data_IF_927711776316
#
_entry.id   IF_927711776316
#
_cell.length_a   1.000
_cell.length_b   1.000
_cell.length_c   1.000
_cell.angle_alpha   90.00
_cell.angle_beta   90.00
_cell.angle_gamma   90.00
#
_symmetry.space_group_name_H-M   'P 1'
#
loop_
_entity.id
_entity.type
_entity.pdbx_description
1 polymer ?
#
# COMPACT_ATOMS: atom_id res chain seq x y z
N UNK A 1 7.20 -13.02 -20.96
CA UNK A 1 6.13 -13.38 -20.44
C UNK A 1 5.10 -12.80 -21.48
N UNK A 2 5.04 -11.36 -21.67
CA UNK A 2 3.85 -10.74 -22.82
C UNK A 2 4.72 -11.34 -24.35
N UNK A 3 3.55 -11.66 -25.33
CA UNK A 3 3.97 -11.54 -26.72
C UNK A 3 4.41 -10.49 -27.57
N UNK A 4 5.49 -9.77 -26.82
CA UNK A 4 6.15 -7.76 -26.80
C UNK A 4 6.38 -7.77 -28.77
N UNK A 5 6.19 -9.04 -29.36
CA UNK A 5 6.70 -8.74 -30.88
C UNK A 5 5.72 -8.47 -31.48
N UNK A 6 4.26 -8.65 -30.40
CA UNK A 6 2.88 -8.72 -31.45
C UNK A 6 2.59 -6.56 -31.00
N UNK A 7 1.88 -6.41 -32.01
CA UNK A 7 0.98 -4.85 -31.61
C UNK A 7 0.44 -4.93 -30.13
N UNK A 8 -0.41 -6.00 -29.87
CA UNK A 8 -1.39 -6.42 -28.56
C UNK A 8 -0.02 -6.37 -27.21
N UNK A 9 0.86 -6.97 -27.55
CA UNK A 9 1.70 -7.32 -26.79
C UNK A 9 2.51 -5.94 -26.30
N UNK A 10 2.67 -5.59 -27.67
CA UNK A 10 3.38 -3.93 -27.28
C UNK A 10 2.58 -2.91 -26.52
N UNK A 11 1.09 -2.98 -26.87
CA UNK A 11 0.37 -1.93 -26.25
C UNK A 11 -0.07 -2.43 -24.21
N UNK A 12 0.34 -4.07 -24.38
CA UNK A 12 -0.01 -4.35 -22.96
C UNK A 12 1.37 -3.75 -22.13
N UNK A 13 2.59 -4.18 -22.77
CA UNK A 13 3.49 -2.84 -22.27
C UNK A 13 3.13 -1.61 -21.73
N UNK A 14 3.00 -0.89 -22.54
CA UNK A 14 2.76 0.48 -22.62
C UNK A 14 1.99 0.71 -21.62
N UNK A 15 0.83 -0.28 -21.20
CA UNK A 15 0.21 0.20 -20.15
C UNK A 15 0.24 -0.19 -18.69
N UNK A 16 2.11 -0.46 -18.78
CA UNK A 16 2.34 -0.89 -17.45
C UNK A 16 3.57 -0.32 -17.01
N UNK A 17 3.12 0.45 -15.99
CA UNK A 17 4.53 1.36 -15.46
C UNK A 17 4.97 0.81 -14.01
N UNK A 18 6.16 0.77 -14.16
CA UNK A 18 6.79 -0.02 -12.78
C UNK A 18 7.87 1.46 -12.53
N UNK A 19 8.45 1.52 -10.86
CA UNK A 19 9.26 2.28 -10.80
C UNK A 19 10.12 1.48 -9.68
N UNK A 20 11.43 2.51 -9.30
CA UNK A 20 11.81 2.01 -7.77
C UNK A 20 11.68 3.12 -6.80
N UNK A 21 11.22 2.56 -5.42
CA UNK A 21 10.55 3.50 -4.29
C UNK A 21 8.94 3.78 -4.80
N UNK A 22 8.66 5.07 -4.44
CA UNK A 22 7.22 5.32 -4.08
C UNK A 22 6.99 6.97 -4.50
N UNK A 23 7.11 7.36 -6.18
CA UNK A 23 7.06 9.13 -6.36
C UNK A 23 5.78 9.41 -6.66
N UNK A 24 5.68 10.42 -6.13
CA UNK A 24 4.41 11.32 -6.41
C UNK A 24 3.95 10.88 -8.05
N UNK A 25 2.46 10.91 -8.32
CA UNK A 25 1.61 11.15 -7.22
C UNK A 25 1.48 10.02 -6.56
N UNK A 26 1.98 8.74 -6.42
CA UNK A 26 1.13 7.07 -5.91
C UNK A 26 1.63 7.41 -4.24
N UNK A 27 2.33 7.93 -3.66
CA UNK A 27 3.03 8.23 -2.40
C UNK A 27 1.39 8.25 -1.63
N UNK A 28 0.76 8.82 -1.96
CA UNK A 28 -0.61 9.56 -1.07
C UNK A 28 -1.93 8.42 -1.43
N UNK A 29 -1.80 7.77 -2.53
CA UNK A 29 -2.61 6.35 -2.81
C UNK A 29 -2.75 5.39 -2.15
N UNK A 30 -3.87 4.46 -1.51
CA UNK A 30 -3.55 3.21 -1.09
C UNK A 30 -3.37 2.36 -2.03
N UNK A 31 -1.78 1.58 -1.68
CA UNK A 31 -1.22 0.53 -2.24
C UNK A 31 -1.79 -0.50 -2.32
N UNK A 32 -1.86 -1.19 -3.08
CA UNK A 32 -2.42 -2.78 -2.85
C UNK A 32 -1.52 -3.84 -3.02
N UNK A 33 -1.60 -5.52 -2.53
CA UNK A 33 -1.20 -6.31 -2.18
C UNK A 33 -1.81 -7.47 -3.15
N UNK A 34 -0.98 -8.43 -3.73
CA UNK A 34 -1.21 -9.48 -4.41
C UNK A 34 -0.53 -10.64 -3.12
N UNK A 35 -1.60 -11.17 -2.83
CA UNK A 35 -1.33 -12.33 -1.93
C UNK A 35 -0.88 -13.84 -2.28
N UNK A 36 -1.33 -14.10 -3.22
CA UNK A 36 -0.77 -15.01 -4.33
C UNK A 36 0.75 -14.85 -4.47
N UNK A 37 1.04 -13.54 -4.45
CA UNK A 37 2.92 -13.47 -5.22
C UNK A 37 3.56 -13.20 -3.41
N UNK A 38 3.21 -12.90 -2.59
CA UNK A 38 4.01 -12.58 -1.42
C UNK A 38 4.76 -13.62 -0.80
N UNK A 39 5.74 -13.24 -0.26
CA UNK A 39 6.84 -14.14 0.08
C UNK A 39 6.75 -14.88 0.85
N UNK A 40 5.83 -14.16 2.23
CA UNK A 40 5.74 -14.59 3.24
C UNK A 40 4.31 -16.17 3.51
N UNK A 41 3.97 -16.19 2.02
CA UNK A 41 2.98 -16.86 1.79
C UNK A 41 3.48 -18.30 1.05
N UNK A 42 4.36 -17.75 -0.08
CA UNK A 42 4.99 -18.62 -1.25
C UNK A 42 6.03 -19.68 -0.83
N UNK A 43 6.44 -18.90 -0.14
CA UNK A 43 7.67 -19.84 0.18
C UNK A 43 8.17 -20.23 2.04
N UNK A 44 9.01 -21.19 2.08
CA UNK A 44 8.97 -22.17 3.36
C UNK A 44 10.06 -21.11 4.05
N UNK A 45 9.72 -20.47 5.59
CA UNK A 45 10.79 -19.69 6.35
C UNK A 45 12.21 -20.06 6.10
N UNK A 46 12.25 -21.06 6.71
CA UNK A 46 14.17 -21.55 6.94
C UNK A 46 14.49 -21.18 4.95
N UNK A 47 13.56 -21.15 3.89
CA UNK A 47 14.89 -20.89 2.68
C UNK A 47 15.05 -19.47 2.52
N UNK A 48 16.36 -19.65 1.99
CA UNK A 48 16.81 -18.26 1.29
C UNK A 48 16.04 -17.87 0.68
N UNK A 49 15.87 -16.27 0.47
CA UNK A 49 15.76 -15.45 -0.28
C UNK A 49 16.97 -14.23 -0.83
N UNK A 50 16.79 -13.49 -2.02
CA UNK A 50 17.43 -12.48 -2.36
C UNK A 50 16.30 -10.88 -2.31
N UNK A 51 17.31 -10.39 -2.35
CA UNK A 51 16.74 -8.97 -2.43
C UNK A 51 17.26 -8.19 -3.78
N UNK A 52 16.42 -7.45 -4.87
CA UNK A 52 16.24 -7.29 -6.12
C UNK A 52 17.33 -5.96 -5.78
N UNK A 53 16.93 -5.44 -5.08
CA UNK A 53 17.46 -3.78 -5.08
C UNK A 53 18.69 -4.23 -4.70
N UNK A 54 19.32 -5.61 -3.75
CA UNK A 54 21.07 -5.17 -3.45
C UNK A 54 21.54 -5.85 -4.56
N UNK A 55 21.13 -6.98 -5.53
CA UNK A 55 21.62 -7.58 -7.07
C UNK A 55 21.44 -6.23 -8.00
N UNK A 56 20.64 -5.50 -8.04
CA UNK A 56 20.51 -4.57 -9.10
C UNK A 56 21.89 -3.72 -8.65
N UNK A 57 22.20 -3.16 -7.39
CA UNK A 57 23.07 -2.15 -7.03
C UNK A 57 24.49 -3.04 -7.25
N UNK A 58 24.83 -4.27 -6.50
CA UNK A 58 25.65 -5.11 -7.15
C UNK A 58 26.40 -5.21 -8.31
N UNK A 59 25.04 -5.50 -9.37
CA UNK A 59 25.58 -5.42 -10.75
C UNK A 59 25.38 -3.98 -11.67
N UNK A 60 25.42 -3.17 -10.77
CA UNK A 60 25.87 -1.61 -11.30
C UNK A 60 24.91 -0.74 -11.47
N UNK A 61 23.12 -1.13 -10.91
CA UNK A 61 22.52 0.03 -10.38
C UNK A 61 22.83 1.20 -9.55
N UNK A 62 23.34 2.30 -9.66
CA UNK A 62 23.87 3.80 -9.28
C UNK A 62 23.08 4.06 -8.10
N UNK A 63 21.63 3.81 -8.36
CA UNK A 63 20.37 4.85 -7.72
C UNK A 63 20.02 4.23 -6.25
N UNK A 64 20.34 3.34 -5.91
CA UNK A 64 20.58 2.45 -4.24
C UNK A 64 20.04 3.73 -3.19
N UNK A 65 21.30 4.34 -3.04
CA UNK A 65 21.63 5.13 -1.80
C UNK A 65 20.64 6.52 -1.94
N UNK A 66 20.27 6.90 -3.40
CA UNK A 66 19.06 8.07 -3.59
C UNK A 66 17.74 8.19 -3.34
N UNK A 67 17.94 6.77 -3.78
CA UNK A 67 16.08 6.32 -3.54
C UNK A 67 15.71 5.73 -1.92
N UNK A 68 17.10 5.55 -1.38
CA UNK A 68 16.69 4.89 -0.03
C UNK A 68 16.10 6.03 1.00
N UNK A 69 17.08 7.05 0.46
CA UNK A 69 17.14 8.98 0.94
C UNK A 69 15.61 9.26 0.67
N UNK A 70 15.20 8.97 -0.24
CA UNK A 70 13.68 9.90 -0.79
C UNK A 70 12.68 8.64 -0.64
N UNK A 71 13.20 7.54 -0.33
CA UNK A 71 11.55 6.75 0.86
C UNK A 71 11.86 6.66 2.59
N UNK A 72 12.52 6.77 2.85
CA UNK A 72 13.10 7.80 3.89
C UNK A 72 12.37 8.92 4.44
N UNK A 73 12.42 10.08 3.98
CA UNK A 73 11.53 11.16 3.27
C UNK A 73 10.46 11.07 3.54
N UNK A 74 9.90 10.24 2.04
CA UNK A 74 8.09 9.53 2.53
C UNK A 74 7.87 9.25 3.60
N UNK A 75 8.18 8.16 4.28
CA UNK A 75 8.28 6.80 5.33
C UNK A 75 7.76 8.34 6.42
N UNK A 76 8.82 9.26 6.80
CA UNK A 76 8.43 9.91 7.81
C UNK A 76 7.05 10.81 7.48
N UNK A 77 6.97 11.66 6.32
CA UNK A 77 5.51 12.21 5.51
C UNK A 77 4.14 11.47 6.15
N UNK A 78 4.68 10.19 6.12
CA UNK A 78 3.46 8.98 6.07
C UNK A 78 3.22 8.39 7.38
N UNK A 79 4.21 8.71 8.25
CA UNK A 79 4.42 9.05 9.98
C UNK A 79 3.54 9.86 10.73
N UNK A 80 3.62 11.14 9.90
CA UNK A 80 2.72 12.35 10.73
C UNK A 80 1.45 12.31 9.88
N UNK A 81 0.59 11.48 9.08
CA UNK A 81 -0.35 11.66 8.47
C UNK A 81 -0.98 10.64 9.19
N UNK A 82 -0.51 9.46 9.71
CA UNK A 82 -1.17 8.14 9.96
C UNK A 82 -1.05 8.87 11.49
N UNK A 83 -0.12 9.23 12.34
CA UNK A 83 -0.28 10.20 13.26
C UNK A 83 -1.65 10.83 13.60
N UNK A 84 -2.20 11.52 12.43
CA UNK A 84 -2.88 12.89 12.38
C UNK A 84 -4.06 11.68 12.13
N UNK A 85 -4.03 10.70 11.66
CA UNK A 85 -5.15 9.50 10.83
C UNK A 85 -5.84 9.23 12.39
N UNK A 86 -4.73 8.57 13.41
CA UNK A 86 -5.67 7.86 14.44
C UNK A 86 -5.87 9.34 15.20
N UNK A 87 -5.59 9.86 15.70
CA UNK A 87 -6.10 11.38 16.38
C UNK A 87 -7.45 11.28 16.00
N UNK A 88 -7.84 11.65 14.01
CA UNK A 88 -8.90 11.54 13.62
C UNK A 88 -9.88 10.74 14.09
N UNK A 89 -9.28 9.69 13.91
CA UNK A 89 -9.96 8.56 14.39
C UNK A 89 -10.95 7.96 15.75
N UNK A 90 -9.71 8.61 16.60
CA UNK A 90 -10.50 8.90 18.13
C UNK A 90 -11.31 9.19 18.33
N UNK A 91 -11.13 10.93 17.94
CA UNK A 91 -12.10 11.71 18.02
C UNK A 91 -13.60 11.35 17.64
N UNK A 92 -13.64 10.77 16.02
CA UNK A 92 -14.68 10.47 15.54
C UNK A 92 -15.68 9.37 16.12
N UNK A 93 -14.92 8.13 17.08
CA UNK A 93 -15.11 7.39 18.11
C UNK A 93 -15.67 7.82 19.16
N UNK A 94 -15.14 9.23 19.92
CA UNK A 94 -15.45 10.03 20.73
C UNK A 94 -17.20 10.78 20.59
N UNK A 95 -17.43 11.11 19.44
CA UNK A 95 -18.12 11.80 18.87
C UNK A 95 -19.34 11.04 18.33
N UNK A 96 -19.36 9.32 17.94
CA UNK A 96 -20.20 8.83 17.71
C UNK A 96 -20.73 8.39 18.71
N UNK A 97 -20.00 7.97 19.88
CA UNK A 97 -20.36 8.09 21.27
C UNK A 97 -21.19 8.66 21.97
N UNK A 98 -21.08 9.98 21.93
CA UNK A 98 -21.73 11.39 22.21
C UNK A 98 -23.26 11.36 21.86
N UNK A 99 -23.52 11.18 20.62
CA UNK A 99 -24.60 11.27 19.95
C UNK A 99 -25.56 9.69 19.80
N UNK A 100 -24.93 8.38 20.15
CA UNK A 100 -25.66 7.26 19.93
C UNK A 100 -26.93 7.13 20.37
N UNK A 101 -27.44 7.56 21.35
CA UNK A 101 -29.07 7.81 21.14
C UNK A 101 -29.90 8.89 20.01
N UNK A 102 -29.19 9.56 19.54
CA UNK A 102 -29.87 10.58 18.45
C UNK A 102 -29.57 9.08 17.23
N UNK A 103 -28.56 8.96 16.69
CA UNK A 103 -28.38 8.01 15.67
C UNK A 103 -28.39 6.59 15.73
N UNK A 104 -29.31 6.19 17.14
CA UNK A 104 -29.79 5.10 17.55
C UNK A 104 -30.70 4.35 16.71
N UNK A 105 -31.77 4.85 15.94
CA UNK A 105 -32.60 3.96 14.95
C UNK A 105 -31.91 3.72 13.38
N UNK A 106 -30.71 4.65 12.97
CA UNK A 106 -30.06 4.15 11.80
C UNK A 106 -29.11 3.30 12.18
N UNK A 107 -28.48 3.16 13.08
CA UNK A 107 -27.56 2.14 13.83
C UNK A 107 -28.41 0.69 14.03
N UNK A 108 -29.25 0.56 14.01
CA UNK A 108 -30.57 -0.84 14.71
C UNK A 108 -30.57 -0.83 12.75
N UNK A 109 -30.96 -0.18 12.24
CA UNK A 109 -31.18 -0.44 10.42
C UNK A 109 -29.70 -0.77 9.78
N UNK A 110 -28.82 -0.87 10.32
CA UNK A 110 -26.88 -0.62 9.74
C UNK A 110 -26.79 -2.13 10.59
N UNK A 111 -27.48 -2.39 11.18
CA UNK A 111 -26.81 -3.76 12.03
C UNK A 111 -27.77 -4.78 11.55
N UNK A 112 -29.27 -4.84 11.27
CA UNK A 112 -30.15 -5.51 10.71
C UNK A 112 -29.43 -6.12 9.35
N UNK A 113 -28.23 -5.66 8.55
CA UNK A 113 -28.04 -5.61 7.31
C UNK A 113 -26.48 -6.10 7.52
N UNK A 114 -25.77 -6.11 8.73
CA UNK A 114 -24.60 -6.44 9.14
C UNK A 114 -23.42 -5.46 8.58
N UNK A 115 -23.82 -4.23 8.79
CA UNK A 115 -23.02 -3.35 8.58
C UNK A 115 -21.99 -2.90 9.50
N UNK A 116 -22.58 -2.68 10.69
CA UNK A 116 -22.05 -2.79 12.08
C UNK A 116 -22.52 -4.22 12.93
N UNK A 117 -21.18 -4.40 13.44
CA UNK A 117 -21.55 -5.66 15.06
C UNK A 117 -21.70 -4.99 16.30
#
# INVERSE_FOLDING_TARGET
>A
MLPHKTKRGQAALDRLKVFDGIPPPYDKKKRMVVPAALKVVRLKPTRKFAYLGRLAHEVGWKYQAVTATLEEKRKEKAKIHYRKKKQLMRLRKQAEKNLEKKIDTYTEVLKTHGLLV
#
